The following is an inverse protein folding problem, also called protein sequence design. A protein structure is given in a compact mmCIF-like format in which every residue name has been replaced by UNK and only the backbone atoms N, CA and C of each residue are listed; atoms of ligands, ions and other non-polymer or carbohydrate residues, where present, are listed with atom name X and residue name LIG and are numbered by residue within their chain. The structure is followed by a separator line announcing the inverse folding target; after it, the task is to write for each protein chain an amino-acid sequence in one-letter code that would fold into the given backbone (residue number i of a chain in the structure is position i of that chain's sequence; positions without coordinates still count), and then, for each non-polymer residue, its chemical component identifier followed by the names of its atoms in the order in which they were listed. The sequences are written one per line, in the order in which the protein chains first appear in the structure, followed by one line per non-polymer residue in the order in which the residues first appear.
data_IF_555479696892
#
_entry.id   IF_555479696892
#
_cell.length_a   1.000
_cell.length_b   1.000
_cell.length_c   1.000
_cell.angle_alpha   90.00
_cell.angle_beta   90.00
_cell.angle_gamma   90.00
#
_symmetry.space_group_name_H-M   'P 1'
#
loop_
_entity.id
_entity.type
_entity.pdbx_description
1 polymer ?
#
# COMPACT_ATOMS: atom_id res chain seq x y z
N UNK A 1 9.98 -11.77 -17.08
CA UNK A 1 10.62 -10.36 -17.45
C UNK A 1 10.52 -10.66 -19.12
N UNK A 2 10.34 -9.34 -19.58
CA UNK A 2 9.99 -9.26 -21.24
C UNK A 2 11.77 -8.23 -21.64
N UNK A 3 12.14 -8.83 -22.86
CA UNK A 3 13.46 -8.30 -23.33
C UNK A 3 13.61 -8.09 -24.58
N UNK A 4 13.64 -6.62 -25.17
CA UNK A 4 13.67 -6.48 -26.49
C UNK A 4 14.43 -5.27 -26.94
N UNK A 5 14.93 -5.64 -27.89
CA UNK A 5 16.17 -4.40 -28.91
C UNK A 5 14.71 -3.76 -29.23
N UNK A 6 14.80 -2.47 -28.86
CA UNK A 6 13.95 -1.20 -29.73
C UNK A 6 14.56 -1.02 -30.94
N UNK A 7 15.92 -0.85 -30.65
CA UNK A 7 16.93 -0.56 -32.09
C UNK A 7 18.15 -1.26 -31.70
N UNK A 8 19.48 -0.93 -32.49
CA UNK A 8 20.87 -1.30 -32.43
C UNK A 8 21.30 -1.04 -31.44
N UNK A 9 20.90 -0.11 -30.75
CA UNK A 9 22.01 1.02 -29.40
C UNK A 9 21.06 0.95 -28.32
N UNK A 10 19.72 0.28 -28.17
CA UNK A 10 18.68 0.26 -27.25
C UNK A 10 17.79 -0.72 -27.01
N UNK A 11 18.39 -1.51 -25.63
CA UNK A 11 17.81 -2.73 -25.16
C UNK A 11 16.96 -2.31 -23.73
N UNK A 12 15.42 -2.74 -24.10
CA UNK A 12 14.60 -2.40 -22.97
C UNK A 12 13.89 -3.84 -22.63
N UNK A 13 13.47 -3.41 -21.16
CA UNK A 13 13.33 -4.59 -20.23
C UNK A 13 12.38 -3.96 -19.63
N UNK A 14 11.38 -5.07 -19.86
CA UNK A 14 9.99 -4.67 -19.12
C UNK A 14 9.56 -5.99 -18.00
N UNK A 15 9.67 -5.42 -16.39
CA UNK A 15 9.93 -6.49 -15.43
C UNK A 15 8.33 -6.77 -15.21
N UNK A 16 7.50 -8.06 -15.38
CA UNK A 16 6.53 -8.54 -15.00
C UNK A 16 6.22 -8.44 -13.61
N UNK A 17 6.97 -8.42 -12.88
CA UNK A 17 6.99 -8.17 -11.06
C UNK A 17 7.75 -7.42 -10.81
N UNK A 18 7.17 -6.56 -9.69
CA UNK A 18 8.45 -6.03 -8.90
C UNK A 18 9.45 -6.52 -8.33
N UNK A 19 10.91 -6.13 -8.28
CA UNK A 19 12.01 -6.43 -8.04
C UNK A 19 12.81 -5.37 -7.09
N UNK A 20 13.66 -5.88 -6.07
CA UNK A 20 14.89 -5.25 -5.88
C UNK A 20 15.86 -5.72 -6.94
N UNK A 21 16.23 -5.21 -7.85
CA UNK A 21 17.75 -5.35 -8.23
C UNK A 21 18.86 -5.40 -7.57
N UNK A 22 19.70 -6.22 -7.79
CA UNK A 22 20.50 -5.86 -7.19
C UNK A 22 22.29 -6.31 -8.12
N UNK A 23 21.96 -6.94 -9.38
CA UNK A 23 23.40 -7.26 -10.17
C UNK A 23 22.87 -7.50 -11.50
N UNK A 24 23.72 -7.29 -11.98
CA UNK A 24 23.56 -7.66 -13.88
C UNK A 24 24.64 -8.49 -13.82
N UNK A 25 24.35 -10.04 -14.44
CA UNK A 25 25.51 -10.77 -14.95
C UNK A 25 25.40 -10.72 -17.15
N UNK A 26 26.63 -10.63 -17.46
CA UNK A 26 26.47 -10.70 -18.69
C UNK A 26 27.31 -12.05 -19.10
N UNK A 27 26.71 -12.77 -19.82
CA UNK A 27 27.26 -14.12 -20.36
C UNK A 27 26.94 -13.66 -22.75
N UNK A 28 28.51 -13.02 -22.42
CA UNK A 28 27.92 -12.83 -23.85
C UNK A 28 29.34 -13.52 -24.69
N UNK A 29 28.79 -13.60 -26.11
CA UNK A 29 29.09 -14.86 -27.25
C UNK A 29 30.97 -14.35 -27.70
N UNK A 30 31.34 -13.12 -27.15
CA UNK A 30 32.70 -12.64 -27.52
C UNK A 30 33.18 -11.42 -26.26
N UNK A 31 34.39 -11.81 -26.05
CA UNK A 31 35.54 -10.22 -25.30
C UNK A 31 35.27 -9.15 -26.06
N UNK A 32 35.37 -8.29 -25.27
CA UNK A 32 34.99 -6.94 -25.88
C UNK A 32 34.15 -5.47 -25.48
N UNK A 33 34.85 -4.48 -25.69
CA UNK A 33 34.22 -3.33 -24.87
C UNK A 33 32.74 -3.06 -25.17
N UNK A 34 31.95 -2.98 -24.46
CA UNK A 34 30.91 -2.99 -24.01
C UNK A 34 30.54 -1.59 -22.81
N UNK A 35 29.78 -0.30 -23.59
CA UNK A 35 29.99 0.76 -22.94
C UNK A 35 28.48 1.38 -22.84
N UNK A 36 27.83 1.37 -21.64
CA UNK A 36 26.35 1.74 -21.83
C UNK A 36 25.90 3.01 -20.56
N UNK A 37 25.05 2.84 -20.62
CA UNK A 37 24.29 4.22 -19.38
C UNK A 37 23.14 3.31 -19.43
N UNK A 38 21.93 3.42 -18.04
CA UNK A 38 20.95 3.06 -17.70
C UNK A 38 19.86 3.95 -17.94
N UNK A 39 18.69 3.87 -18.07
CA UNK A 39 17.30 4.82 -17.46
C UNK A 39 16.70 3.85 -17.32
N UNK A 40 15.91 4.55 -16.38
CA UNK A 40 14.57 3.39 -15.44
C UNK A 40 13.58 4.15 -15.47
N UNK A 41 12.51 3.86 -15.04
CA UNK A 41 10.68 3.82 -14.58
C UNK A 41 10.85 3.48 -13.61
N UNK A 42 11.25 4.08 -12.39
CA UNK A 42 10.37 4.09 -10.52
C UNK A 42 8.96 4.01 -10.38
N UNK A 43 8.41 5.10 -11.17
CA UNK A 43 7.16 5.88 -11.08
C UNK A 43 6.59 5.95 -12.91
N UNK A 44 5.12 5.48 -12.59
CA UNK A 44 4.60 5.45 -14.15
C UNK A 44 4.76 6.47 -14.88
N UNK A 45 5.26 6.36 -16.01
CA UNK A 45 5.17 7.20 -17.05
C UNK A 45 6.49 8.05 -16.79
N UNK A 46 7.19 8.46 -15.93
CA UNK A 46 9.04 8.90 -14.87
C UNK A 46 9.85 8.50 -15.54
N UNK A 47 10.21 8.51 -16.52
CA UNK A 47 12.07 7.80 -17.08
C UNK A 47 12.93 8.66 -16.10
N UNK A 48 14.16 7.96 -15.31
CA UNK A 48 14.63 8.65 -14.84
C UNK A 48 16.40 7.95 -15.70
N UNK A 49 17.56 9.26 -15.74
CA UNK A 49 18.26 8.27 -16.17
C UNK A 49 19.52 8.29 -15.08
N UNK A 50 20.08 6.86 -14.66
CA UNK A 50 20.61 6.43 -13.35
C UNK A 50 22.20 7.21 -13.70
N UNK A 51 22.27 8.08 -12.67
CA UNK A 51 23.21 8.82 -12.12
C UNK A 51 24.07 8.61 -10.28
N UNK A 52 25.24 8.63 -10.43
CA UNK A 52 25.92 8.93 -9.48
C UNK A 52 26.16 10.35 -9.38
N UNK A 53 26.38 10.74 -8.01
CA UNK A 53 26.72 12.47 -7.36
C UNK A 53 26.54 13.10 -8.88
N UNK A 54 25.27 12.78 -9.46
CA UNK A 54 24.51 13.79 -10.19
C UNK A 54 24.91 13.69 -11.64
N UNK A 55 25.87 12.66 -12.21
CA UNK A 55 26.61 12.42 -13.49
C UNK A 55 25.54 10.88 -13.64
N UNK A 56 25.66 11.14 -14.94
CA UNK A 56 25.44 10.10 -15.86
C UNK A 56 25.98 8.88 -15.55
N UNK A 57 26.08 7.73 -15.09
CA UNK A 57 26.34 6.56 -14.77
C UNK A 57 27.17 6.02 -15.42
N UNK A 58 28.44 5.52 -15.84
CA UNK A 58 28.61 4.47 -17.25
C UNK A 58 29.36 2.93 -16.90
N UNK A 59 28.61 2.67 -17.44
CA UNK A 59 28.99 1.07 -17.18
C UNK A 59 29.43 0.65 -18.11
N UNK A 60 31.06 -0.42 -17.64
CA UNK A 60 32.05 -0.71 -18.72
C UNK A 60 32.04 -2.43 -18.33
N UNK A 61 31.95 -3.38 -19.46
CA UNK A 61 31.74 -4.61 -19.68
C UNK A 61 33.09 -4.66 -20.86
N UNK A 62 34.15 -5.73 -20.37
CA UNK A 62 34.95 -5.69 -21.05
C UNK A 62 35.21 -7.95 -21.54
N UNK A 63 34.91 -8.01 -20.53
CA UNK A 63 34.85 -9.78 -19.90
C UNK A 63 33.63 -10.49 -21.01
N UNK A 64 33.81 -11.48 -21.47
CA UNK A 64 32.53 -12.04 -21.72
C UNK A 64 31.46 -12.69 -21.10
N UNK A 65 32.23 -13.48 -20.08
CA UNK A 65 31.78 -13.72 -18.52
C UNK A 65 31.96 -12.63 -17.46
N UNK A 66 30.65 -11.61 -17.18
CA UNK A 66 30.92 -10.43 -15.99
C UNK A 66 29.73 -10.18 -15.47
N UNK A 67 30.18 -9.78 -13.85
CA UNK A 67 29.06 -9.52 -13.12
C UNK A 67 29.15 -8.34 -12.68
N UNK A 68 28.22 -6.96 -12.75
CA UNK A 68 28.29 -5.71 -12.13
C UNK A 68 26.89 -5.68 -10.77
N UNK A 69 27.57 -5.04 -9.92
CA UNK A 69 26.76 -4.69 -8.73
C UNK A 69 25.81 -3.23 -9.19
N UNK A 70 24.69 -2.74 -9.19
CA UNK A 70 23.96 -2.06 -9.14
C UNK A 70 24.66 -1.22 -8.15
N UNK A 71 24.85 0.03 -8.48
CA UNK A 71 25.68 1.24 -7.49
C UNK A 71 24.46 2.09 -5.72
N UNK A 72 23.31 1.73 -6.25
CA UNK A 72 21.93 1.37 -5.44
C UNK A 72 21.01 0.31 -5.64
N UNK A 73 20.46 -0.22 -4.91
CA UNK A 73 19.06 -1.07 -4.91
C UNK A 73 17.83 -0.18 -6.17
N UNK A 74 17.85 -0.23 -7.07
CA UNK A 74 16.92 -0.60 -8.11
C UNK A 74 15.73 -0.91 -7.67
N UNK A 75 14.54 -0.23 -8.28
CA UNK A 75 12.94 -0.53 -8.06
C UNK A 75 12.59 -0.58 -9.34
N UNK A 76 12.83 -0.78 -10.57
CA UNK A 76 12.09 -0.33 -11.48
C UNK A 76 11.17 -1.07 -11.81
N UNK A 77 9.76 -0.26 -13.00
CA UNK A 77 9.27 -0.87 -13.45
C UNK A 77 9.66 -1.95 -15.15
N UNK A 78 10.31 -0.31 -15.64
CA UNK A 78 11.06 -0.70 -16.70
C UNK A 78 12.73 -0.50 -16.49
N UNK A 79 13.66 -0.66 -17.08
CA UNK A 79 14.94 -0.57 -17.23
C UNK A 79 15.41 -0.18 -18.84
N UNK A 80 15.90 0.70 -19.27
CA UNK A 80 16.32 1.02 -20.89
C UNK A 80 17.96 1.05 -20.61
N UNK A 81 18.43 -0.03 -21.68
CA UNK A 81 20.05 -0.30 -21.88
C UNK A 81 20.50 0.59 -22.84
N UNK A 82 21.31 1.57 -22.63
CA UNK A 82 21.73 2.77 -23.96
C UNK A 82 23.33 2.63 -24.50
N UNK A 83 22.89 1.67 -25.26
CA UNK A 83 24.70 1.45 -26.00
C UNK A 83 25.37 2.15 -26.60
N UNK A 84 26.39 2.53 -25.71
CA UNK A 84 27.47 3.42 -26.54
C UNK A 84 28.25 3.06 -27.49
N UNK A 85 28.56 1.82 -26.68
CA UNK A 85 30.18 1.02 -27.79
C UNK A 85 29.62 -0.39 -27.30
N UNK A 86 29.42 -0.95 -28.68
CA UNK A 86 29.64 -2.94 -28.58
C UNK A 86 28.36 -3.00 -28.75
N UNK A 87 28.35 -4.43 -29.17
CA UNK A 87 26.49 -5.09 -29.06
C UNK A 87 26.61 -5.87 -27.49
N UNK A 88 25.06 -6.00 -27.35
CA UNK A 88 24.70 -6.80 -26.33
C UNK A 88 22.77 -7.38 -26.87
N UNK A 89 22.94 -8.29 -26.84
CA UNK A 89 21.66 -9.24 -27.19
C UNK A 89 21.12 -9.66 -25.94
N UNK A 90 19.29 -9.53 -26.51
CA UNK A 90 18.88 -9.86 -24.98
C UNK A 90 19.16 -11.55 -23.89
N UNK A 91 19.49 -12.06 -24.82
CA UNK A 91 19.94 -13.67 -24.64
C UNK A 91 21.23 -13.74 -23.87
N UNK A 92 22.01 -12.42 -23.41
CA UNK A 92 23.66 -12.10 -23.18
C UNK A 92 23.48 -11.50 -21.63
N UNK A 93 22.03 -10.65 -21.52
CA UNK A 93 21.83 -10.28 -20.08
C UNK A 93 21.20 -11.03 -19.10
N UNK A 94 21.40 -11.08 -17.83
CA UNK A 94 20.38 -11.68 -17.10
C UNK A 94 20.68 -10.27 -15.99
N UNK A 95 19.47 -10.32 -15.45
CA UNK A 95 18.47 -9.20 -14.04
C UNK A 95 19.04 -10.58 -12.86
N UNK A 96 19.37 -9.75 -11.84
CA UNK A 96 19.16 -10.98 -10.57
C UNK A 96 19.16 -9.84 -9.52
N UNK A 97 18.12 -10.26 -8.79
CA UNK A 97 17.28 -9.87 -7.60
C UNK A 97 16.56 -10.44 -7.03
N UNK A 98 15.29 -9.76 -6.41
CA UNK A 98 15.01 -10.32 -5.39
C UNK A 98 13.65 -9.94 -5.35
N UNK A 99 12.25 -10.39 -5.67
CA UNK A 99 10.94 -10.27 -5.65
C UNK A 99 10.86 -9.17 -3.99
N UNK A 100 10.41 -8.33 -4.42
CA UNK A 100 9.68 -7.42 -3.33
C UNK A 100 8.90 -7.82 -2.36
N UNK A 101 8.66 -7.41 -1.44
CA UNK A 101 7.38 -7.23 -0.69
C UNK A 101 6.16 -6.90 -0.74
N UNK A 102 4.97 -7.17 -0.11
CA UNK A 102 3.90 -6.47 -0.34
C UNK A 102 3.92 -5.17 -0.15
N UNK A 103 4.46 -4.67 0.63
CA UNK A 103 4.92 -3.35 1.26
C UNK A 103 6.19 -2.53 1.48
N UNK A 104 6.60 -1.56 0.82
CA UNK A 104 7.94 -1.10 1.45
C UNK A 104 8.24 -1.12 2.98
N UNK A 105 9.62 -0.80 3.26
CA UNK A 105 10.60 -1.22 4.56
C UNK A 105 9.77 -0.43 5.49
N UNK A 106 9.51 -0.50 6.39
CA UNK A 106 8.50 0.66 7.31
C UNK A 106 7.29 0.94 7.14
N UNK A 107 6.70 0.61 6.37
CA UNK A 107 5.55 0.23 6.08
C UNK A 107 4.54 -1.08 6.69
N UNK A 108 3.02 -0.88 6.39
CA UNK A 108 2.45 -1.87 7.28
C UNK A 108 1.14 -2.23 6.35
N UNK A 109 1.60 -3.34 5.87
CA UNK A 109 -0.19 -3.81 4.65
C UNK A 109 -0.75 -3.43 5.72
N UNK A 110 -2.29 -3.11 4.75
CA UNK A 110 -3.79 -2.89 5.09
C UNK A 110 -4.51 -3.31 4.47
N UNK A 111 -4.94 -4.45 3.61
CA UNK A 111 -5.52 -4.69 3.13
C UNK A 111 -4.87 -4.55 1.07
N UNK A 112 -5.45 -3.42 0.99
CA UNK A 112 -4.93 -3.11 -0.48
C UNK A 112 -4.16 -1.61 -0.71
N UNK A 113 -3.26 -1.10 0.54
CA UNK A 113 -2.94 -0.33 0.62
C UNK A 113 -1.60 -0.59 1.75
N UNK A 114 -0.54 0.51 1.97
CA UNK A 114 0.48 0.24 3.02
C UNK A 114 0.15 1.30 3.49
N UNK A 115 0.57 0.97 4.89
CA UNK A 115 0.61 2.67 5.84
C UNK A 115 1.27 3.11 6.34
N UNK A 116 2.24 4.02 6.70
CA UNK A 116 2.88 4.41 7.55
C UNK A 116 2.55 5.43 8.45
N UNK A 117 2.59 5.30 9.89
CA UNK A 117 2.36 6.42 10.62
C UNK A 117 3.59 7.27 10.97
N UNK A 118 3.46 8.39 10.55
CA UNK A 118 4.34 9.90 10.72
C UNK A 118 3.73 10.92 12.23
N UNK A 119 4.27 10.60 13.02
CA UNK A 119 4.61 11.09 14.56
C UNK A 119 4.94 12.55 14.83
N UNK A 120 5.29 12.99 13.34
CA UNK A 120 5.86 14.48 13.43
C UNK A 120 4.34 15.67 12.82
N UNK A 121 3.77 16.21 13.49
CA UNK A 121 2.83 17.24 13.35
C UNK A 121 3.39 18.15 12.27
N UNK A 122 2.29 18.26 11.13
CA UNK A 122 2.62 19.42 10.32
C UNK A 122 1.60 19.68 9.68
N UNK A 123 1.63 20.92 8.89
CA UNK A 123 0.43 21.14 8.00
C UNK A 123 0.13 20.02 6.87
N UNK A 124 -1.00 19.79 6.32
CA UNK A 124 -1.33 18.99 5.29
C UNK A 124 -0.49 18.98 3.97
N UNK A 125 -0.06 20.38 3.97
CA UNK A 125 0.42 20.25 2.20
C UNK A 125 1.66 19.74 2.61
N UNK A 126 2.34 20.19 3.98
CA UNK A 126 3.98 19.53 4.27
C UNK A 126 3.45 18.20 4.31
N UNK A 127 2.63 17.79 4.96
CA UNK A 127 2.31 16.44 5.10
C UNK A 127 2.05 15.05 3.83
N UNK A 128 0.79 15.57 3.00
CA UNK A 128 1.02 15.54 1.50
C UNK A 128 2.44 15.35 0.71
N UNK A 129 3.39 16.16 1.08
CA UNK A 129 4.48 16.32 0.15
C UNK A 129 5.45 15.68 0.46
N UNK A 130 5.62 15.09 2.20
CA UNK A 130 6.33 13.82 2.46
C UNK A 130 5.72 12.96 2.29
N UNK A 131 4.37 12.45 2.23
CA UNK A 131 4.10 11.04 1.72
C UNK A 131 4.37 10.94 0.49
N UNK A 132 4.29 12.19 -0.43
CA UNK A 132 4.83 12.08 -2.30
C UNK A 132 6.00 11.47 -2.34
N UNK A 133 6.86 12.32 -1.44
CA UNK A 133 8.31 11.40 -1.34
C UNK A 133 8.97 10.23 -1.25
N UNK A 134 7.77 9.16 -0.61
CA UNK A 134 7.94 8.02 -1.18
C UNK A 134 7.20 7.32 -2.19
N UNK A 135 7.68 6.95 -2.89
CA UNK A 135 7.81 5.69 -4.27
C UNK A 135 7.59 4.13 -3.81
N UNK A 136 6.59 3.61 -4.77
CA UNK A 136 6.33 2.42 -4.75
C UNK A 136 5.32 1.40 -5.44
N UNK A 137 5.24 0.69 -6.25
CA UNK A 137 4.79 -0.07 -7.30
C UNK A 137 4.46 0.53 -8.33
N UNK A 138 5.06 1.79 -9.04
CA UNK A 138 5.32 2.87 -9.94
C UNK A 138 4.18 4.10 -9.87
N UNK A 139 3.89 4.37 -7.90
CA UNK A 139 3.15 5.39 -7.49
C UNK A 139 4.00 6.24 -6.50
N UNK A 140 3.39 7.03 -6.48
CA UNK A 140 3.84 8.12 -5.45
C UNK A 140 2.92 7.70 -3.84
N UNK A 141 3.28 8.23 -2.71
CA UNK A 141 2.60 7.69 -1.70
C UNK A 141 1.55 9.47 -1.82
N UNK A 142 0.21 9.10 -0.84
CA UNK A 142 -0.27 10.26 -0.69
C UNK A 142 -0.72 10.30 0.68
N UNK A 143 -1.54 10.94 1.19
CA UNK A 143 -2.24 11.17 2.38
C UNK A 143 -2.99 10.10 2.60
N UNK A 144 -3.17 9.66 3.54
CA UNK A 144 -4.41 8.37 3.86
C UNK A 144 -5.61 8.84 3.64
N UNK A 145 -6.41 7.84 3.05
CA UNK A 145 -7.47 8.10 2.58
C UNK A 145 -8.43 7.33 2.90
N UNK A 146 -9.91 6.99 4.20
CA UNK A 146 -10.56 6.38 5.22
C UNK A 146 -11.47 6.23 4.40
N UNK A 147 -11.91 5.70 2.87
CA UNK A 147 -12.89 5.61 2.08
C UNK A 147 -13.76 4.88 2.71
N UNK A 148 -13.23 3.59 3.04
CA UNK A 148 -14.09 2.26 3.45
C UNK A 148 -14.11 1.96 5.03
N UNK A 149 -15.02 1.39 5.32
CA UNK A 149 -15.30 0.50 6.53
C UNK A 149 -14.13 0.18 7.53
N UNK A 150 -12.81 -0.72 6.23
CA UNK A 150 -11.95 -1.11 6.73
C UNK A 150 -10.54 0.12 6.82
N UNK A 151 -10.38 0.73 6.18
CA UNK A 151 -9.57 1.62 6.37
C UNK A 151 -10.17 2.85 7.50
N UNK A 152 -11.50 2.77 7.85
CA UNK A 152 -11.74 3.77 8.73
C UNK A 152 -11.36 3.02 10.08
N UNK A 153 -11.71 2.03 10.61
CA UNK A 153 -11.46 1.09 11.50
C UNK A 153 -9.89 1.25 12.14
N UNK A 154 -9.21 0.90 11.18
CA UNK A 154 -7.90 1.40 11.25
C UNK A 154 -7.12 2.12 11.94
N UNK A 155 -7.78 3.55 11.75
CA UNK A 155 -7.72 4.95 12.24
C UNK A 155 -8.22 4.54 13.64
N UNK A 156 -9.44 4.16 13.56
CA UNK A 156 -9.94 4.16 15.32
C UNK A 156 -9.40 3.11 16.32
N UNK A 157 -9.19 1.94 16.16
CA UNK A 157 -8.22 0.99 16.98
C UNK A 157 -6.65 2.17 17.00
N UNK A 158 -6.25 2.37 16.50
CA UNK A 158 -4.84 3.02 16.42
C UNK A 158 -4.29 4.08 17.08
N UNK A 159 -5.41 5.10 16.10
CA UNK A 159 -5.23 6.84 16.71
C UNK A 159 -6.76 7.44 17.17
N UNK A 160 -7.08 6.55 18.05
CA UNK A 160 -8.43 7.18 18.49
C UNK A 160 -7.90 8.30 19.55
N UNK A 161 -6.97 9.19 20.21
CA UNK A 161 -6.68 10.20 20.93
C UNK A 161 -6.19 11.21 19.60
N UNK A 162 -5.75 11.23 18.42
CA UNK A 162 -5.26 12.02 17.06
C UNK A 162 -6.43 12.71 16.61
N UNK A 163 -6.00 13.62 16.52
CA UNK A 163 -6.49 14.24 14.87
C UNK A 163 -5.48 14.06 13.89
N UNK A 164 -6.15 13.86 12.96
CA UNK A 164 -5.00 13.43 11.74
C UNK A 164 -5.55 14.13 10.25
N UNK A 165 -4.34 14.53 9.56
CA UNK A 165 -4.50 14.84 8.17
C UNK A 165 -4.71 14.02 7.38
N UNK A 166 -5.73 13.43 6.36
CA UNK A 166 -6.08 12.72 5.73
C UNK A 166 -6.34 13.60 4.05
N UNK A 167 -6.54 12.45 3.06
CA UNK A 167 -6.30 13.05 1.58
C UNK A 167 -7.41 13.04 1.04
N UNK A 168 -7.64 14.55 2.00
CA UNK A 168 -8.93 15.35 1.39
C UNK A 168 -8.62 16.86 0.82
N UNK A 169 -9.33 17.01 0.12
CA UNK A 169 -9.56 18.70 -0.60
C UNK A 169 -10.83 19.17 -1.26
N UNK A 170 -10.81 20.70 -0.97
CA UNK A 170 -12.21 21.06 -1.37
C UNK A 170 -12.00 21.61 -2.85
N UNK A 171 -12.40 21.34 -4.22
CA UNK A 171 -11.96 21.70 -5.17
C UNK A 171 -12.53 23.33 -5.34
N UNK A 172 -12.17 23.76 -5.63
CA UNK A 172 -11.60 25.55 -5.31
C UNK A 172 -12.77 25.98 -6.22
N UNK A 173 -13.02 25.08 -7.91
CA UNK A 173 -13.64 25.23 -9.36
C UNK A 173 -15.37 24.66 -8.92
N UNK A 174 -15.29 23.74 -8.21
CA UNK A 174 -16.95 22.68 -8.75
C UNK A 174 -17.48 23.58 -6.88
N UNK A 175 -16.64 23.58 -5.32
CA UNK A 175 -16.60 23.70 -4.06
C UNK A 175 -17.25 22.42 -3.54
N UNK A 176 -16.85 21.19 -4.04
CA UNK A 176 -17.20 20.06 -3.72
C UNK A 176 -16.15 19.27 -3.27
N UNK A 177 -16.08 18.37 -2.00
CA UNK A 177 -14.98 17.66 -1.59
C UNK A 177 -14.58 16.61 -2.18
N UNK A 178 -13.07 16.48 -2.45
CA UNK A 178 -12.66 15.33 -2.93
C UNK A 178 -11.37 14.35 -2.16
N UNK A 179 -11.50 13.42 -2.22
CA UNK A 179 -10.22 12.76 -1.92
C UNK A 179 -8.60 13.27 -3.24
N UNK A 180 -7.89 12.65 -2.80
CA UNK A 180 -6.68 13.24 -3.38
C UNK A 180 -6.40 12.15 -4.39
N UNK A 181 -7.04 11.62 -4.83
CA UNK A 181 -7.27 10.83 -5.99
C UNK A 181 -8.00 11.01 -7.03
N UNK A 182 -9.06 12.11 -6.73
CA UNK A 182 -10.44 12.54 -7.87
C UNK A 182 -11.74 12.15 -7.17
N UNK A 183 -11.61 10.92 -6.13
CA UNK A 183 -13.18 10.66 -6.24
C UNK A 183 -13.99 11.58 -5.05
N UNK A 184 -15.31 11.90 -5.03
CA UNK A 184 -15.97 12.62 -4.18
C UNK A 184 -16.15 12.07 -2.93
N UNK A 185 -16.04 12.62 -1.87
CA UNK A 185 -16.19 12.56 -0.86
C UNK A 185 -17.41 12.25 -0.24
N UNK A 186 -18.31 11.08 -0.10
CA UNK A 186 -19.47 10.70 0.63
C UNK A 186 -20.23 11.34 1.23
N UNK A 187 -21.42 11.27 1.93
CA UNK A 187 -21.82 12.70 2.75
C UNK A 187 -21.69 11.63 4.66
N UNK A 188 -21.20 10.43 3.91
CA UNK A 188 -21.22 9.54 4.87
C UNK A 188 -20.00 9.43 5.80
N UNK A 189 -19.15 10.40 5.05
CA UNK A 189 -17.56 10.29 5.57
C UNK A 189 -17.31 11.16 6.54
N UNK A 190 -18.19 12.24 6.35
CA UNK A 190 -18.49 13.69 7.53
C UNK A 190 -18.77 13.45 9.06
N UNK A 191 -18.27 13.59 9.71
CA UNK A 191 -19.26 13.19 11.37
C UNK A 191 -20.00 14.49 11.20
N UNK A 192 -20.85 14.16 12.27
CA UNK A 192 -22.46 14.91 12.34
C UNK A 192 -22.55 15.67 11.03
N UNK A 193 -22.60 15.06 10.02
CA UNK A 193 -23.70 15.49 8.24
C UNK A 193 -22.82 16.79 8.27
N UNK A 194 -22.01 17.78 8.84
CA UNK A 194 -21.82 19.28 8.33
C UNK A 194 -20.39 18.77 7.53
N UNK A 195 -20.15 19.01 6.74
CA UNK A 195 -19.09 19.65 5.73
C UNK A 195 -18.40 21.06 6.05
N UNK A 196 -17.67 21.26 5.98
CA UNK A 196 -16.66 22.94 6.13
C UNK A 196 -16.32 23.07 4.83
N UNK A 197 -16.21 24.66 4.67
CA UNK A 197 -15.83 25.26 3.67
C UNK A 197 -14.59 25.36 3.02
N UNK A 198 -13.40 25.14 3.69
CA UNK A 198 -12.08 25.46 3.99
C UNK A 198 -11.47 24.11 4.16
N UNK A 199 -10.79 23.44 5.49
CA UNK A 199 -10.43 22.30 5.74
C UNK A 199 -11.01 21.38 6.49
N UNK A 200 -10.34 19.92 6.16
CA UNK A 200 -10.98 18.62 6.86
C UNK A 200 -10.12 18.12 7.66
N UNK A 201 -10.44 17.86 8.79
CA UNK A 201 -9.46 16.41 9.58
C UNK A 201 -10.30 15.44 9.91
N UNK A 202 -9.38 13.91 10.10
CA UNK A 202 -10.08 13.03 10.32
C UNK A 202 -10.02 12.97 11.95
N UNK A 203 -11.26 13.12 12.93
CA UNK A 203 -11.46 12.48 14.32
C UNK A 203 -11.79 11.26 14.88
N UNK A 204 -10.83 10.46 15.02
CA UNK A 204 -11.08 9.08 15.12
C UNK A 204 -12.40 9.12 16.33
N UNK A 205 -12.30 9.70 16.85
CA UNK A 205 -13.42 9.64 18.47
C UNK A 205 -14.60 9.79 18.22
N UNK A 206 -14.82 10.48 16.56
CA UNK A 206 -16.45 11.09 16.05
C UNK A 206 -16.28 10.27 14.50
N UNK A 207 -15.66 9.19 13.98
CA UNK A 207 -15.28 8.44 13.32
C UNK A 207 -15.63 9.10 11.86
N UNK A 208 -15.26 9.84 11.48
CA UNK A 208 -15.49 10.94 10.48
C UNK A 208 -14.40 12.09 10.25
N UNK A 209 -14.70 13.03 8.89
CA UNK A 209 -13.87 14.36 8.61
C UNK A 209 -15.09 14.96 9.52
N UNK A 210 -13.93 15.71 10.11
CA UNK A 210 -14.53 17.30 10.33
C UNK A 210 -14.37 18.23 9.99
N UNK A 211 -14.55 19.54 9.62
CA UNK A 211 -14.19 20.84 9.33
C UNK A 211 -13.43 21.31 10.66
N UNK A 212 -12.22 22.13 10.06
CA UNK A 212 -11.64 23.08 10.43
C UNK A 212 -11.49 24.10 10.71
N UNK A 213 -10.63 25.02 10.60
CA UNK A 213 -11.42 26.45 10.94
C UNK A 213 -10.01 26.90 9.57
N UNK A 214 -8.55 26.14 9.93
CA UNK A 214 -7.64 26.63 8.69
C UNK A 214 -6.39 25.88 8.80
N UNK A 215 -5.79 25.81 7.54
CA UNK A 215 -4.92 24.86 6.97
C UNK A 215 -3.73 24.68 7.43
N UNK A 216 -3.53 25.63 8.28
CA UNK A 216 -2.52 26.57 8.96
C UNK A 216 -1.80 25.46 10.24
N UNK A 217 -3.03 24.62 10.36
CA UNK A 217 -2.97 23.22 11.42
C UNK A 217 -1.76 22.52 11.29
N UNK A 218 -1.20 22.22 12.40
CA UNK A 218 -0.12 21.21 12.65
C UNK A 218 -0.79 20.23 13.16
N UNK A 219 -0.86 18.81 12.98
CA UNK A 219 -1.62 17.56 12.96
C UNK A 219 -0.95 16.31 12.63
N UNK A 220 -1.12 15.52 13.48
CA UNK A 220 -0.14 14.06 12.78
C UNK A 220 -0.93 13.39 11.55
N UNK A 221 -0.17 12.17 10.57
CA UNK A 221 -0.76 12.14 9.35
C UNK A 221 -0.14 10.44 9.20
N UNK A 222 -1.04 9.77 8.40
CA UNK A 222 -0.38 8.46 7.93
C UNK A 222 -0.22 8.88 6.18
N UNK A 223 0.58 8.13 5.78
CA UNK A 223 0.90 8.06 4.45
C UNK A 223 0.64 6.62 4.07
N UNK A 224 0.04 6.82 2.98
CA UNK A 224 -0.53 5.33 2.11
C UNK A 224 0.08 5.02 0.90
N UNK A 225 0.59 4.08 0.52
CA UNK A 225 1.23 3.35 -0.82
C UNK A 225 0.35 2.70 -1.57
N UNK A 226 -0.20 2.46 -2.59
CA UNK A 226 -0.56 1.22 -3.21
C UNK A 226 0.39 -0.10 -2.40
N UNK A 227 -0.99 -1.22 -2.13
CA UNK A 227 0.04 -2.74 -1.73
C UNK A 227 0.43 -3.08 -3.05
N UNK A 228 1.22 -3.83 -3.41
CA UNK A 228 1.87 -5.05 -4.60
C UNK A 228 1.37 -6.00 -4.59
N UNK A 229 0.08 -6.15 -5.31
CA UNK A 229 -0.13 -7.71 -5.59
C UNK A 229 0.83 -8.60 -5.92
N UNK A 230 1.46 -9.63 -5.59
CA UNK A 230 2.16 -10.47 -5.99
C UNK A 230 1.58 -11.50 -6.78
N UNK A 231 1.93 -11.76 -7.44
CA UNK A 231 0.70 -13.17 -8.43
C UNK A 231 0.97 -14.26 -7.68
N UNK A 232 -0.31 -15.52 -7.67
CA UNK A 232 -0.23 -16.52 -6.88
C UNK A 232 -0.53 -16.28 -5.23
N UNK A 233 -0.57 -15.22 -4.45
CA UNK A 233 -0.15 -15.25 -3.37
C UNK A 233 -1.56 -13.95 -2.61
N UNK A 234 -2.60 -14.77 -2.02
CA UNK A 234 -3.75 -13.92 -1.26
C UNK A 234 -3.12 -12.69 -0.61
N UNK A 235 -3.81 -11.47 -0.57
CA UNK A 235 -3.64 -10.61 0.08
C UNK A 235 -3.64 -10.84 1.39
N UNK A 236 -2.15 -10.82 2.02
CA UNK A 236 -2.48 -10.52 3.43
C UNK A 236 -2.75 -9.45 4.38
N UNK A 237 -4.03 -9.34 4.52
CA UNK A 237 -4.17 -7.98 5.52
C UNK A 237 -4.11 -8.34 7.36
N UNK A 238 -4.36 -7.31 7.46
CA UNK A 238 -4.23 -7.89 9.28
C UNK A 238 -5.41 -8.73 9.65
N UNK A 239 -4.85 -9.46 10.21
CA UNK A 239 -6.06 -10.28 11.06
C UNK A 239 -7.00 -9.46 12.27
N UNK A 240 -8.14 -9.34 11.51
CA UNK A 240 -8.76 -8.72 11.95
C UNK A 240 -10.29 -9.77 13.01
N UNK A 241 -9.59 -9.96 14.49
CA UNK A 241 -11.04 -11.33 14.72
C UNK A 241 -12.37 -10.34 14.17
N UNK A 242 -12.54 -11.15 14.16
CA UNK A 242 -14.32 -11.08 13.78
C UNK A 242 -14.66 -12.74 14.71
N UNK A 243 -15.05 -12.04 15.69
CA UNK A 243 -15.99 -12.74 17.02
C UNK A 243 -16.70 -13.32 15.99
N UNK A 244 -17.18 -14.97 14.81
CA UNK A 244 -17.53 -15.48 14.49
C UNK A 244 -16.53 -16.90 14.32
N UNK A 245 -16.09 -17.97 14.78
CA UNK A 245 -15.13 -18.54 14.21
C UNK A 245 -15.89 -19.32 13.00
N UNK A 246 -15.51 -19.42 11.90
CA UNK A 246 -16.16 -20.12 10.70
C UNK A 246 -16.75 -19.46 9.96
N UNK A 247 -15.82 -18.53 8.79
CA UNK A 247 -16.29 -18.25 7.35
C UNK A 247 -14.99 -17.64 6.52
N UNK A 248 -13.65 -18.17 6.24
CA UNK A 248 -13.17 -17.66 5.32
C UNK A 248 -11.81 -18.51 5.00
N UNK A 249 -12.46 -19.34 3.72
CA UNK A 249 -11.70 -20.68 2.93
C UNK A 249 -11.08 -19.51 1.82
N UNK A 250 -10.47 -19.21 1.89
CA UNK A 250 -9.29 -18.22 1.03
C UNK A 250 -8.33 -18.00 1.68
N UNK A 251 -7.03 -18.69 1.25
CA UNK A 251 -5.66 -18.57 1.74
C UNK A 251 -5.68 -17.95 2.99
N UNK A 252 -6.02 -17.87 3.79
CA UNK A 252 -5.52 -17.40 5.29
C UNK A 252 -4.76 -18.60 5.84
N UNK A 253 -3.48 -18.74 5.57
CA UNK A 253 -2.78 -19.56 6.25
C UNK A 253 -2.31 -19.66 7.61
N UNK A 254 -2.41 -18.37 8.62
CA UNK A 254 -2.18 -17.42 9.69
C UNK A 254 -3.64 -18.15 10.25
N UNK A 255 -4.00 -19.02 10.59
CA UNK A 255 -4.84 -19.88 11.75
C UNK A 255 -4.28 -20.25 12.65
N UNK A 256 -3.98 -19.90 13.71
CA UNK A 256 -3.48 -20.42 15.22
C UNK A 256 -4.38 -21.42 15.45
N UNK A 257 -4.39 -22.55 15.59
CA UNK A 257 -5.12 -23.13 16.28
C UNK A 257 -4.67 -23.14 17.43
N UNK A 258 -5.42 -22.43 18.45
CA UNK A 258 -6.02 -22.42 20.30
C UNK A 258 -7.18 -23.48 20.56
N UNK A 259 -6.97 -24.26 21.49
CA UNK A 259 -7.91 -25.30 22.04
C UNK A 259 -8.63 -24.33 23.32
N UNK A 260 -10.37 -24.57 22.96
CA UNK A 260 -11.55 -23.76 23.93
C UNK A 260 -10.83 -23.46 25.44
N UNK A 261 -9.58 -24.09 25.67
CA UNK A 261 -9.57 -23.79 27.70
C UNK A 261 -8.74 -23.06 27.91
N UNK A 262 -8.41 -22.12 26.64
CA UNK A 262 -7.41 -20.76 26.62
C UNK A 262 -8.21 -19.39 26.75
N UNK A 263 -9.51 -20.32 25.71
CA UNK A 263 -10.29 -18.75 25.67
C UNK A 263 -10.94 -18.35 26.67
N UNK A 264 -11.59 -19.46 27.28
CA UNK A 264 -12.68 -19.34 28.67
C UNK A 264 -11.61 -18.54 30.12
N UNK A 265 -10.73 -18.01 30.14
CA UNK A 265 -10.36 -17.24 30.97
C UNK A 265 -9.91 -16.28 30.06
N UNK A 266 -10.06 -15.67 29.25
CA UNK A 266 -9.53 -14.42 28.98
C UNK A 266 -11.11 -13.62 27.90
N UNK A 267 -12.04 -14.29 27.94
CA UNK A 267 -13.16 -14.08 26.98
C UNK A 267 -14.28 -13.79 28.22
N UNK A 268 -13.70 -14.23 29.69
CA UNK A 268 -15.34 -13.83 30.37
C UNK A 268 -15.47 -12.33 30.73
N UNK A 269 -14.65 -11.07 29.94
CA UNK A 269 -15.32 -9.86 29.88
C UNK A 269 -15.47 -9.61 28.20
N UNK A 270 -16.29 -9.42 27.90
CA UNK A 270 -16.94 -8.73 26.60
C UNK A 270 -16.00 -7.49 26.48
N UNK A 271 -15.19 -7.27 25.43
CA UNK A 271 -14.11 -6.87 24.55
C UNK A 271 -13.73 -6.81 22.77
N UNK A 272 -14.46 -6.37 21.88
CA UNK A 272 -13.63 -6.54 20.80
C UNK A 272 -11.82 -6.60 20.64
N UNK A 273 -11.53 -7.43 20.83
CA UNK A 273 -9.77 -7.83 20.75
C UNK A 273 -9.00 -7.70 19.72
N UNK A 274 -8.90 -6.53 19.61
CA UNK A 274 -7.15 -6.35 18.82
C UNK A 274 -6.30 -6.86 18.98
N UNK A 275 -6.43 -8.29 18.74
CA UNK A 275 -4.86 -8.78 18.76
C UNK A 275 -3.70 -8.82 17.46
N UNK A 276 -3.20 -7.67 17.18
CA UNK A 276 -1.68 -8.05 16.85
C UNK A 276 -0.34 -8.51 17.38
N UNK A 277 -0.07 -9.47 17.07
CA UNK A 277 1.16 -10.16 17.68
C UNK A 277 2.30 -8.81 17.24
N UNK A 278 2.26 -8.32 16.54
CA UNK A 278 3.56 -7.03 16.74
C UNK A 278 3.05 -5.44 17.70
N UNK A 279 1.69 -5.70 18.31
CA UNK A 279 1.64 -4.83 19.10
C UNK A 279 1.07 -4.96 20.68
N UNK A 280 2.16 -5.61 21.32
CA UNK A 280 1.89 -6.02 22.59
C UNK A 280 1.58 -4.72 23.88
N UNK A 281 0.41 -5.15 24.41
CA UNK A 281 0.15 -4.17 25.07
C UNK A 281 -0.92 -3.09 24.86
N UNK A 282 -1.72 -2.88 23.09
CA UNK A 282 -2.82 -2.10 23.39
C UNK A 282 -4.21 -2.89 23.02
N UNK A 283 -5.11 -3.09 23.70
CA UNK A 283 -5.89 -3.58 23.52
C UNK A 283 -7.02 -2.74 23.70
N UNK A 284 -7.80 -2.21 22.82
CA UNK A 284 -9.27 -1.29 22.73
C UNK A 284 -10.20 -2.15 22.47
N UNK A 285 -10.70 -1.94 23.61
CA UNK A 285 -12.33 -1.73 24.04
C UNK A 285 -13.25 -1.28 23.37
N UNK A 286 -14.09 -2.02 22.55
CA UNK A 286 -15.74 -1.30 21.74
C UNK A 286 -16.46 -1.86 22.54
N UNK A 287 -17.35 -0.82 23.60
CA UNK A 287 -18.35 -1.36 24.10
C UNK A 287 -19.59 -0.80 23.24
N UNK A 288 -20.35 -1.45 22.29
CA UNK A 288 -21.74 -1.64 21.96
C UNK A 288 -22.73 -1.75 23.14
N UNK A 289 -23.43 -0.88 23.35
CA UNK A 289 -24.32 -0.83 24.34
C UNK A 289 -25.56 -1.19 23.88
N UNK A 290 -26.32 -2.09 23.02
CA UNK A 290 -27.20 -2.35 22.37
C UNK A 290 -26.82 -3.95 21.71
N UNK A 291 -27.71 -4.82 22.05
CA UNK A 291 -28.13 -5.86 21.28
C UNK A 291 -28.03 -5.50 20.47
N UNK A 292 -27.77 -4.95 19.63
CA UNK A 292 -28.19 -5.02 17.70
C UNK A 292 -26.52 -4.71 17.39
N UNK A 293 -25.74 -6.14 16.41
CA UNK A 293 -24.50 -6.24 15.47
C UNK A 293 -24.89 -5.40 14.49
N UNK A 294 -24.03 -4.62 14.34
CA UNK A 294 -24.15 -3.71 12.44
C UNK A 294 -23.01 -4.66 12.14
N UNK A 295 -23.79 -5.30 10.80
CA UNK A 295 -22.83 -5.60 10.00
C UNK A 295 -22.40 -4.74 8.16
N UNK A 296 -21.55 -3.47 8.14
CA UNK A 296 -21.55 -3.03 7.32
C UNK A 296 -21.20 -4.11 5.67
N UNK A 297 -22.07 -3.88 5.56
CA UNK A 297 -21.68 -4.58 3.56
C UNK A 297 -21.82 -3.31 2.17
N UNK A 298 -20.57 -3.43 1.65
CA UNK A 298 -20.86 -2.80 0.56
C UNK A 298 -21.46 -2.84 -0.43
N UNK A 299 -22.43 -4.47 -0.54
CA UNK A 299 -23.40 -4.31 -1.12
C UNK A 299 -24.66 -4.10 -0.64
N UNK A 300 -25.49 -3.84 -1.45
CA UNK A 300 -27.04 -3.65 -1.19
C UNK A 300 -27.60 -5.22 -1.16
N UNK A 301 -27.71 -5.77 -0.15
CA UNK A 301 -28.41 -7.15 -0.09
C UNK A 301 -29.69 -7.34 -0.56
N UNK A 302 -29.95 -8.42 -1.54
CA UNK A 302 -31.73 -8.15 -1.74
C UNK A 302 -32.46 -8.80 -1.37
N UNK A 303 -32.66 -8.84 -0.11
CA UNK A 303 -33.09 -8.90 1.33
C UNK A 303 -32.44 -8.72 2.72
N UNK A 304 -33.30 -8.33 3.64
CA UNK A 304 -32.66 -8.01 5.20
C UNK A 304 -32.20 -9.44 5.81
N UNK A 305 -30.92 -10.10 6.32
CA UNK A 305 -30.66 -11.00 7.18
C UNK A 305 -31.55 -11.62 7.79
N UNK A 306 -32.60 -12.52 7.74
CA UNK A 306 -33.11 -13.08 8.52
C UNK A 306 -32.36 -13.76 9.41
N UNK A 307 -32.41 -13.04 11.03
CA UNK A 307 -31.67 -13.72 12.14
C UNK A 307 -32.38 -14.48 12.63
N UNK A 308 -32.13 -15.73 12.82
CA UNK A 308 -32.68 -16.91 13.22
C UNK A 308 -31.91 -17.01 14.46
N UNK A 309 -32.19 -17.32 15.58
CA UNK A 309 -31.07 -17.72 16.69
C UNK A 309 -30.70 -18.67 17.09
N UNK A 310 -30.57 -19.43 15.94
CA UNK A 310 -29.41 -20.81 16.13
C UNK A 310 -29.19 -21.11 14.28
N UNK A 311 -27.63 -21.30 14.75
CA UNK A 311 -27.14 -21.98 13.58
C UNK A 311 -26.99 -22.09 12.53
N UNK A 312 -27.59 -20.75 11.58
CA UNK A 312 -27.48 -20.98 10.36
C UNK A 312 -26.43 -20.63 9.62
N UNK A 313 -25.77 -22.04 8.55
CA UNK A 313 -24.85 -21.73 7.91
C UNK A 313 -25.27 -20.75 6.45
N UNK A 314 -24.44 -19.50 6.31
CA UNK A 314 -25.42 -19.20 5.15
C UNK A 314 -23.84 -18.94 3.90
N UNK A 315 -24.22 -19.81 3.28
CA UNK A 315 -22.94 -19.23 1.70
C UNK A 315 -23.19 -18.27 1.11
N UNK A 316 -22.00 -17.13 1.13
CA UNK A 316 -22.30 -16.69 0.12
C UNK A 316 -21.20 -16.62 -1.40
N UNK A 317 -21.39 -17.16 -2.93
CA UNK A 317 -20.11 -16.86 -3.74
C UNK A 317 -19.72 -15.65 -3.14
N UNK A 318 -18.31 -16.20 -3.46
CA UNK A 318 -17.21 -14.96 -4.45
C UNK A 318 -17.30 -15.08 -5.42
N UNK A 319 -17.30 -13.23 -6.04
CA UNK A 319 -17.27 -12.92 -7.53
C UNK A 319 -15.43 -13.29 -7.76
N UNK A 320 -15.41 -13.77 -8.46
CA UNK A 320 -14.01 -13.47 -9.33
C UNK A 320 -14.08 -12.27 -10.06
N UNK A 321 -13.47 -11.72 -10.33
CA UNK A 321 -12.49 -10.66 -11.27
C UNK A 321 -11.22 -10.79 -11.47
#
# INVERSE_FOLDING_TARGET
MNKTMVDSSTLRVTLKYFYHLNFMQFNRKSAGLLRFYLSFEELAGEDEVFKVYNNTWMFNVQSANQSLYFPQVLQPLKLTFHIVNGSLSPDELSLLGKMTNDCPDGFTPHFDVCLRTITVVATQEVAQKHCQSYRWAGQRGTLFMPKDAMKMNFILGKFYNWELHVGVRRNASTGIWEWFDGEPVSDGSWAAEKAGNLYAVWRPWLNGLTPYSTASTRLYFVCELPLFKRPNMCTKGPLVYYMHPGMCSGCNDDFWWSTETDHNQRVAHNDLLFVDDFFKNQSTSFRSDTNKVWIFTSNPLSSPPQLSASNTIQHFPCVEH
#
